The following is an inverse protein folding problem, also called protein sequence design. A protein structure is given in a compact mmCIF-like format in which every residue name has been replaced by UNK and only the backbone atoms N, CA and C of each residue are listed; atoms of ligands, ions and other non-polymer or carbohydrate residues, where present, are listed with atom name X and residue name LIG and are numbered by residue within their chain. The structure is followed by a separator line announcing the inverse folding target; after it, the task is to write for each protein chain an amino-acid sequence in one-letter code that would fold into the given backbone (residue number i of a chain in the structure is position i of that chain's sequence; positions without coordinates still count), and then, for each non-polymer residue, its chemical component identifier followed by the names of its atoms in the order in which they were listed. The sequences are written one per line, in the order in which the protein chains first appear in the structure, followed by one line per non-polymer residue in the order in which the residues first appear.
data_IF_405799714705
#
_entry.id   IF_405799714705
#
_cell.length_a   1.000
_cell.length_b   1.000
_cell.length_c   1.000
_cell.angle_alpha   90.00
_cell.angle_beta   90.00
_cell.angle_gamma   90.00
#
_symmetry.space_group_name_H-M   'P 1'
#
loop_
_entity.id
_entity.type
_entity.pdbx_description
1 polymer ?
#
# COMPACT_ATOMS: atom_id res chain seq x y z
N UNK A 1 -35.72 20.08 9.76
CA UNK A 1 -34.57 19.67 10.61
C UNK A 1 -34.71 18.19 10.81
N UNK A 2 -35.73 17.44 10.94
CA UNK A 2 -36.02 15.81 10.80
C UNK A 2 -35.74 14.95 9.42
N UNK A 3 -36.74 15.90 8.56
CA UNK A 3 -36.39 15.76 7.30
C UNK A 3 -35.07 15.49 6.37
N UNK A 4 -34.14 16.75 6.94
CA UNK A 4 -32.70 16.56 6.37
C UNK A 4 -31.90 16.11 6.90
N UNK A 5 -31.92 15.59 8.17
CA UNK A 5 -31.26 14.54 9.27
C UNK A 5 -31.86 12.68 8.10
N UNK A 6 -33.02 12.25 8.02
CA UNK A 6 -33.23 11.53 7.34
C UNK A 6 -32.94 11.41 6.19
N UNK A 7 -32.66 12.20 5.00
CA UNK A 7 -32.20 11.62 3.84
C UNK A 7 -30.58 12.14 3.27
N UNK A 8 -29.75 12.60 4.89
CA UNK A 8 -28.29 12.38 5.18
C UNK A 8 -28.30 11.13 5.31
N UNK A 9 -28.83 10.64 6.84
CA UNK A 9 -28.75 9.18 7.16
C UNK A 9 -29.10 8.28 5.60
N UNK A 10 -29.90 8.47 4.50
CA UNK A 10 -30.28 7.95 3.59
C UNK A 10 -28.75 7.71 2.59
N UNK A 11 -28.65 9.23 2.28
CA UNK A 11 -27.19 8.84 1.38
C UNK A 11 -26.45 7.98 2.05
N UNK A 12 -25.54 8.73 3.35
CA UNK A 12 -24.49 7.86 3.74
C UNK A 12 -24.97 6.52 3.60
N UNK A 13 -25.94 5.76 4.13
CA UNK A 13 -25.94 4.07 3.79
C UNK A 13 -26.34 3.85 2.43
N UNK A 14 -26.17 4.61 2.03
CA UNK A 14 -26.12 4.68 0.33
C UNK A 14 -25.22 4.59 -0.48
N UNK A 15 -23.98 5.15 0.22
CA UNK A 15 -22.65 5.63 0.46
C UNK A 15 -21.77 3.86 0.49
N UNK A 16 -21.97 3.78 2.38
CA UNK A 16 -21.81 3.00 2.71
C UNK A 16 -21.66 1.65 1.47
N UNK A 17 -23.02 0.95 1.60
CA UNK A 17 -23.86 0.16 1.00
C UNK A 17 -22.86 0.01 -0.29
N UNK A 18 -23.52 1.04 -0.96
CA UNK A 18 -22.39 0.63 -2.66
C UNK A 18 -20.65 0.50 -3.23
N UNK A 19 -19.95 1.01 -1.88
CA UNK A 19 -18.55 1.69 -1.45
C UNK A 19 -17.64 0.31 -0.95
N UNK A 20 -18.71 -0.40 0.00
CA UNK A 20 -17.88 -1.51 1.17
C UNK A 20 -17.20 -2.65 0.19
N UNK A 21 -17.69 -2.81 -0.57
CA UNK A 21 -16.41 -3.88 -1.58
C UNK A 21 -15.64 -3.39 -2.32
N UNK A 22 -15.49 -2.17 -2.83
CA UNK A 22 -14.79 -1.53 -3.22
C UNK A 22 -13.56 -0.80 -2.44
N UNK A 23 -13.81 -0.31 -0.84
CA UNK A 23 -13.32 0.02 -0.08
C UNK A 23 -11.95 -0.86 0.12
N UNK A 24 -11.81 -2.17 -0.14
CA UNK A 24 -11.40 -3.28 0.31
C UNK A 24 -9.88 -2.95 -1.37
N UNK A 25 -10.09 -2.65 -2.10
CA UNK A 25 -9.08 -2.58 -2.91
C UNK A 25 -8.26 -1.03 -3.58
N UNK A 26 -9.10 -0.15 -2.95
CA UNK A 26 -8.52 1.41 -3.29
C UNK A 26 -8.88 2.35 -1.96
N UNK A 27 -7.33 2.61 -1.81
CA UNK A 27 -7.46 3.37 -0.30
C UNK A 27 -8.09 4.45 -0.22
N UNK A 28 -8.75 5.27 -1.33
CA UNK A 28 -9.11 6.55 -1.91
C UNK A 28 -10.97 6.13 -1.61
N UNK A 29 -11.16 5.19 -1.83
CA UNK A 29 -12.50 4.47 -1.95
C UNK A 29 -12.80 4.15 -0.73
N UNK A 30 -11.28 3.82 0.45
CA UNK A 30 -11.42 3.04 1.35
C UNK A 30 -11.57 4.35 2.43
N UNK A 31 -11.27 5.64 2.08
CA UNK A 31 -11.24 6.89 2.78
C UNK A 31 -12.74 7.06 2.54
N UNK A 32 -13.23 7.30 1.72
CA UNK A 32 -14.68 7.85 0.68
C UNK A 32 -15.94 6.67 2.28
N UNK A 33 -15.17 5.53 2.23
CA UNK A 33 -16.18 4.87 2.61
C UNK A 33 -16.14 4.98 4.29
N UNK A 34 -14.92 5.03 4.60
CA UNK A 34 -14.92 5.12 6.37
C UNK A 34 -15.22 6.82 6.87
N UNK A 35 -15.63 7.56 5.88
CA UNK A 35 -16.20 8.34 6.16
C UNK A 35 -17.55 8.66 6.42
N UNK A 36 -18.55 8.13 5.25
CA UNK A 36 -19.61 7.93 5.10
C UNK A 36 -20.26 6.93 6.13
N UNK A 37 -19.12 5.94 6.77
CA UNK A 37 -19.32 5.15 7.76
C UNK A 37 -19.41 5.89 8.96
N UNK A 38 -18.71 6.69 9.24
CA UNK A 38 -18.73 7.54 10.51
C UNK A 38 -19.92 8.61 10.59
N UNK A 39 -20.35 9.16 9.47
CA UNK A 39 -21.45 9.74 9.36
C UNK A 39 -22.57 9.13 9.86
N UNK A 40 -22.46 8.17 9.08
CA UNK A 40 -23.75 7.09 9.50
C UNK A 40 -23.88 6.55 11.14
N UNK A 41 -22.62 6.20 11.68
CA UNK A 41 -22.71 5.86 13.16
C UNK A 41 -23.13 7.13 13.93
N UNK A 42 -22.74 8.34 13.67
CA UNK A 42 -22.90 9.60 14.12
C UNK A 42 -23.91 9.89 13.62
N UNK A 43 -24.66 9.56 13.18
CA UNK A 43 -26.57 10.37 12.71
C UNK A 43 -27.07 8.71 13.56
N UNK A 44 -26.96 7.80 13.43
CA UNK A 44 -27.56 6.64 14.45
C UNK A 44 -27.37 6.77 16.24
N UNK A 45 -26.25 7.10 16.16
CA UNK A 45 -25.90 7.88 17.61
C UNK A 45 -26.89 8.76 17.99
N UNK A 46 -26.78 9.74 17.89
CA UNK A 46 -27.27 10.82 17.90
C UNK A 46 -29.02 10.65 18.09
N UNK A 47 -29.80 9.68 17.32
CA UNK A 47 -30.71 9.13 17.36
C UNK A 47 -31.34 8.60 18.46
N UNK A 48 -30.16 7.60 18.81
CA UNK A 48 -30.08 6.93 19.75
C UNK A 48 -30.25 7.32 21.64
N UNK A 49 -29.03 8.65 21.27
CA UNK A 49 -28.78 9.31 22.10
C UNK A 49 -30.03 10.20 22.75
N UNK A 50 -30.65 10.60 21.71
CA UNK A 50 -31.75 11.40 21.78
C UNK A 50 -32.89 11.00 22.52
N UNK A 51 -33.20 9.58 22.20
CA UNK A 51 -34.34 8.12 22.65
C UNK A 51 -33.91 7.92 23.78
N UNK A 52 -32.55 7.88 24.42
CA UNK A 52 -32.27 7.26 25.42
C UNK A 52 -32.14 8.32 26.48
N UNK A 53 -31.77 9.39 26.29
CA UNK A 53 -32.18 10.86 27.14
C UNK A 53 -33.56 11.38 27.82
N UNK A 54 -34.54 11.23 26.47
CA UNK A 54 -35.95 11.06 26.23
C UNK A 54 -36.63 10.77 27.62
N UNK A 55 -35.97 9.38 27.68
CA UNK A 55 -36.70 8.23 28.84
C UNK A 55 -35.97 8.02 30.00
N UNK A 56 -34.94 8.18 29.93
CA UNK A 56 -33.48 8.28 31.08
C UNK A 56 -33.62 9.66 31.89
N UNK A 57 -33.65 10.70 31.29
CA UNK A 57 -32.97 12.00 31.47
C UNK A 57 -31.74 12.36 31.89
N UNK A 58 -30.77 11.28 31.38
CA UNK A 58 -29.50 11.04 31.83
C UNK A 58 -28.88 11.57 30.25
N UNK A 59 -28.31 12.94 30.72
CA UNK A 59 -28.05 14.09 29.47
C UNK A 59 -26.24 13.58 29.53
N UNK A 60 -25.86 13.04 29.67
CA UNK A 60 -24.40 12.79 29.61
C UNK A 60 -23.91 11.49 29.02
N UNK A 61 -25.26 11.06 28.55
CA UNK A 61 -25.25 9.80 27.33
C UNK A 61 -24.74 10.43 26.02
N UNK A 62 -25.58 11.63 25.51
CA UNK A 62 -24.49 12.59 24.52
C UNK A 62 -23.34 12.40 24.20
N UNK A 63 -22.54 13.22 25.48
CA UNK A 63 -21.00 12.76 25.39
C UNK A 63 -20.31 11.92 25.43
N UNK A 64 -20.68 10.78 25.60
CA UNK A 64 -20.50 9.38 26.20
C UNK A 64 -20.27 8.66 24.48
N UNK A 65 -21.42 8.91 23.70
CA UNK A 65 -21.74 8.62 22.21
C UNK A 65 -20.95 9.26 21.67
N UNK A 66 -20.95 10.38 21.41
CA UNK A 66 -20.04 11.44 20.86
C UNK A 66 -18.20 11.23 20.92
N UNK A 67 -18.01 11.01 22.44
CA UNK A 67 -16.91 10.38 22.32
C UNK A 67 -16.00 8.99 21.65
N UNK A 68 -17.43 8.28 22.03
CA UNK A 68 -17.08 7.06 21.36
C UNK A 68 -16.88 6.57 20.11
N UNK A 69 -17.61 7.43 19.29
CA UNK A 69 -17.90 7.73 17.53
C UNK A 69 -16.42 8.26 17.04
N UNK A 70 -15.81 9.25 18.17
CA UNK A 70 -14.46 10.07 18.08
C UNK A 70 -13.35 9.06 17.95
N UNK A 71 -13.45 8.27 18.89
CA UNK A 71 -12.45 7.08 19.20
C UNK A 71 -12.61 6.29 17.75
N UNK A 72 -13.88 5.47 17.25
CA UNK A 72 -13.74 4.94 16.14
C UNK A 72 -13.22 5.14 15.24
N UNK A 73 -13.73 6.62 14.68
CA UNK A 73 -13.02 7.41 13.24
C UNK A 73 -11.86 8.00 13.57
N UNK A 74 -11.35 8.02 14.91
CA UNK A 74 -9.77 8.67 15.21
C UNK A 74 -9.10 7.37 14.46
N UNK A 75 -9.60 6.35 15.18
CA UNK A 75 -8.28 4.81 15.45
C UNK A 75 -9.02 4.71 13.43
N UNK A 76 -9.57 4.56 12.57
CA UNK A 76 -9.68 4.13 11.29
C UNK A 76 -8.74 5.13 10.73
N UNK A 77 -9.01 6.45 10.87
CA UNK A 77 -8.39 7.62 10.28
C UNK A 77 -6.59 7.38 10.59
N UNK A 78 -6.06 6.98 12.09
CA UNK A 78 -5.02 6.50 12.13
C UNK A 78 -4.02 5.56 10.92
N UNK A 79 -4.89 4.53 10.91
CA UNK A 79 -4.60 3.78 9.95
C UNK A 79 -4.78 3.97 8.37
N UNK A 80 -5.61 4.43 8.06
CA UNK A 80 -5.31 5.40 6.74
C UNK A 80 -4.48 5.69 6.66
N UNK A 81 -4.05 7.09 7.21
CA UNK A 81 -3.03 7.68 7.15
C UNK A 81 -1.83 7.01 7.26
N UNK A 82 -1.70 6.36 7.99
CA UNK A 82 -0.62 5.08 7.55
C UNK A 82 -0.27 4.19 7.04
N UNK A 83 -0.94 3.94 6.25
CA UNK A 83 -1.17 3.02 4.68
C UNK A 83 -0.58 3.99 4.17
N UNK A 84 -1.83 5.10 3.72
CA UNK A 84 -1.37 6.70 2.48
C UNK A 84 0.11 6.91 2.90
N UNK A 85 0.63 6.91 3.92
CA UNK A 85 2.17 7.42 4.38
C UNK A 85 3.32 6.48 3.83
N UNK A 86 2.79 5.36 3.70
CA UNK A 86 3.49 4.44 3.22
C UNK A 86 3.78 4.30 1.76
N UNK A 87 2.76 4.62 1.50
CA UNK A 87 2.65 4.90 -0.30
C UNK A 87 3.74 6.25 -0.82
N UNK A 88 3.25 7.19 0.44
CA UNK A 88 3.87 8.20 -0.25
C UNK A 88 5.48 8.28 -0.34
N UNK A 89 5.98 7.37 0.97
CA UNK A 89 7.17 6.87 1.25
C UNK A 89 7.70 5.83 0.64
N UNK A 90 7.37 5.07 -0.45
CA UNK A 90 8.00 4.48 -1.17
C UNK A 90 7.92 3.00 -0.11
N UNK A 91 7.32 2.87 0.35
CA UNK A 91 7.27 1.79 1.36
C UNK A 91 7.20 0.35 0.82
N UNK A 92 7.55 -0.75 0.94
CA UNK A 92 7.48 -2.25 0.68
C UNK A 92 6.03 -2.36 1.06
N UNK A 93 5.23 -3.18 0.17
CA UNK A 93 4.05 -3.41 0.73
C UNK A 93 4.26 -4.10 1.79
N UNK A 94 3.00 -4.26 2.35
CA UNK A 94 2.89 -4.85 3.56
C UNK A 94 2.98 -6.50 3.70
N UNK A 95 2.51 -7.25 2.35
CA UNK A 95 2.25 -8.34 2.39
C UNK A 95 3.68 -9.02 1.78
N UNK A 96 4.71 -8.14 1.11
CA UNK A 96 5.66 -8.92 0.01
C UNK A 96 7.26 -8.41 1.06
N UNK A 97 7.99 -9.40 1.11
CA UNK A 97 9.23 -9.75 1.84
C UNK A 97 9.91 -9.68 0.41
N UNK A 98 10.76 -8.33 0.80
CA UNK A 98 12.33 -8.31 -0.46
C UNK A 98 13.23 -9.67 -0.62
N UNK A 99 13.11 -10.21 0.80
CA UNK A 99 14.09 -11.55 0.99
C UNK A 99 13.61 -12.48 -0.05
N UNK A 100 12.26 -12.90 0.38
CA UNK A 100 11.12 -13.65 -0.82
C UNK A 100 11.24 -13.55 -2.42
N UNK A 101 11.36 -12.57 -2.53
CA UNK A 101 11.67 -11.92 -3.99
C UNK A 101 12.94 -11.80 -4.59
N UNK A 102 14.08 -11.69 -4.06
CA UNK A 102 15.40 -12.01 -3.74
C UNK A 102 15.76 -13.62 -4.09
N UNK A 103 14.97 -14.31 -3.55
CA UNK A 103 14.54 -16.11 -3.58
C UNK A 103 14.52 -16.24 -4.29
N UNK A 104 13.44 -16.19 -5.05
CA UNK A 104 12.52 -16.38 -6.09
C UNK A 104 13.23 -16.07 -7.68
N UNK A 105 13.82 -14.80 -7.42
CA UNK A 105 15.21 -14.31 -8.42
C UNK A 105 16.52 -15.41 -8.94
N UNK A 106 16.76 -15.64 -7.17
CA UNK A 106 18.05 -16.71 -7.72
C UNK A 106 17.68 -17.86 -7.57
N UNK A 107 16.20 -18.44 -7.84
CA UNK A 107 16.34 -19.65 -7.93
C UNK A 107 16.23 -20.14 -9.50
N UNK A 108 16.29 -18.65 -10.43
CA UNK A 108 16.33 -18.97 -12.04
C UNK A 108 17.93 -19.52 -12.39
N UNK A 109 18.08 -20.41 -12.64
CA UNK A 109 19.92 -20.95 -12.84
C UNK A 109 20.88 -19.95 -13.72
N UNK A 110 20.87 -19.09 -14.51
CA UNK A 110 21.14 -18.22 -14.92
C UNK A 110 21.64 -16.93 -13.94
N UNK A 111 21.13 -16.34 -12.90
CA UNK A 111 20.70 -15.59 -12.00
C UNK A 111 21.99 -15.91 -11.34
N UNK A 112 23.32 -15.77 -10.99
CA UNK A 112 24.32 -15.54 -10.01
C UNK A 112 24.12 -14.77 -9.19
N UNK A 113 23.64 -13.76 -9.17
CA UNK A 113 23.39 -12.89 -7.57
C UNK A 113 22.16 -11.95 -7.84
N UNK A 114 21.88 -11.03 -6.94
CA UNK A 114 21.04 -10.25 -6.93
C UNK A 114 21.34 -9.32 -5.87
N UNK A 115 21.38 -8.10 -6.16
CA UNK A 115 21.85 -6.83 -5.36
C UNK A 115 20.83 -5.29 -5.71
N UNK A 116 20.89 -4.36 -4.61
CA UNK A 116 20.39 -3.22 -4.94
C UNK A 116 18.74 -3.47 -5.47
N UNK A 117 18.19 -4.34 -4.67
CA UNK A 117 16.60 -4.87 -4.88
C UNK A 117 15.98 -3.63 -3.88
N UNK A 118 15.18 -2.63 -4.93
CA UNK A 118 14.24 -2.33 -4.43
C UNK A 118 13.00 -2.47 -4.62
N UNK A 119 11.84 -2.67 -3.74
CA UNK A 119 10.45 -2.66 -3.86
C UNK A 119 9.55 -1.75 -3.66
N UNK A 120 8.87 -1.31 -4.02
CA UNK A 120 8.14 -0.22 -3.25
C UNK A 120 6.55 0.03 -3.68
N UNK A 121 5.38 0.46 -3.25
CA UNK A 121 4.05 0.76 -3.51
C UNK A 121 3.87 1.68 -4.09
N UNK A 122 3.48 2.08 -5.56
CA UNK A 122 3.69 3.42 -6.33
C UNK A 122 1.70 3.90 -5.90
N UNK A 123 0.82 2.88 -5.81
CA UNK A 123 -0.32 3.43 -5.72
C UNK A 123 -1.23 1.95 -5.25
N UNK A 124 -2.79 2.17 -4.52
CA UNK A 124 -3.11 0.95 -4.16
C UNK A 124 -3.20 -0.24 -5.37
N UNK A 125 -2.72 -1.69 -5.41
CA UNK A 125 -2.67 -2.09 -6.37
C UNK A 125 -1.47 -2.54 -6.98
N UNK A 126 -1.18 -1.55 -7.36
CA UNK A 126 0.68 -1.47 -8.29
C UNK A 126 1.64 -1.34 -7.14
N UNK A 127 2.43 -2.68 -7.31
CA UNK A 127 4.03 -2.84 -7.00
C UNK A 127 4.89 -2.28 -7.90
N UNK A 128 6.31 -1.93 -7.74
CA UNK A 128 6.99 -1.45 -8.62
C UNK A 128 8.24 -2.04 -7.83
N UNK A 129 9.46 -2.50 -8.99
CA UNK A 129 10.50 -3.57 -8.40
C UNK A 129 11.79 -2.72 -9.14
N UNK A 130 12.98 -2.52 -8.53
CA UNK A 130 13.97 -2.01 -9.29
C UNK A 130 15.44 -2.87 -8.64
N UNK A 131 16.23 -3.55 -9.01
CA UNK A 131 17.36 -4.41 -8.71
C UNK A 131 18.58 -5.12 -9.93
N UNK A 132 19.16 -5.39 -9.59
CA UNK A 132 20.05 -5.60 -10.17
C UNK A 132 20.89 -7.10 -10.26
N UNK A 133 20.97 -7.35 -11.65
CA UNK A 133 20.82 -9.37 -11.55
C UNK A 133 22.85 -9.25 -12.09
N UNK A 134 23.52 -10.04 -11.33
CA UNK A 134 24.53 -11.03 -11.41
C UNK A 134 24.53 -12.12 -12.21
N UNK A 135 25.07 -11.66 -13.52
CA UNK A 135 24.89 -12.81 -14.61
C UNK A 135 26.47 -13.08 -14.93
N UNK A 136 26.79 -14.83 -15.47
CA UNK A 136 28.03 -14.82 -15.94
C UNK A 136 28.20 -14.11 -16.76
N UNK A 137 29.88 -13.66 -16.89
CA UNK A 137 30.14 -12.25 -17.63
C UNK A 137 30.58 -12.34 -18.88
N UNK A 138 30.36 -13.83 -19.53
CA UNK A 138 30.51 -13.95 -20.78
C UNK A 138 28.63 -14.15 -21.63
N UNK A 139 27.75 -13.83 -20.85
CA UNK A 139 26.70 -13.65 -21.68
C UNK A 139 26.64 -12.54 -22.09
N UNK A 140 26.08 -12.80 -23.57
CA UNK A 140 25.17 -12.16 -24.62
C UNK A 140 24.20 -10.78 -24.01
N UNK A 141 24.49 -9.87 -24.79
CA UNK A 141 23.37 -9.03 -24.59
C UNK A 141 21.98 -9.69 -24.69
N UNK A 142 21.77 -11.09 -25.68
CA UNK A 142 20.66 -11.81 -26.05
C UNK A 142 19.87 -12.54 -25.24
N UNK A 143 21.52 -13.01 -24.42
CA UNK A 143 21.26 -14.07 -23.41
C UNK A 143 20.61 -12.74 -21.71
N UNK A 144 21.29 -12.02 -21.65
CA UNK A 144 20.59 -11.41 -20.61
C UNK A 144 19.65 -10.79 -20.65
N UNK A 145 18.92 -10.43 -21.93
CA UNK A 145 18.07 -9.99 -22.20
C UNK A 145 16.62 -11.26 -21.80
N UNK A 146 17.04 -12.84 -22.03
CA UNK A 146 16.19 -13.53 -21.61
C UNK A 146 16.58 -14.16 -20.67
N UNK A 147 17.50 -13.77 -19.95
CA UNK A 147 17.23 -14.03 -18.44
C UNK A 147 16.19 -12.90 -17.47
N UNK A 148 16.53 -11.37 -18.17
CA UNK A 148 15.47 -10.73 -17.59
C UNK A 148 14.02 -11.01 -17.93
N UNK A 149 13.80 -11.02 -18.73
CA UNK A 149 12.16 -11.87 -19.19
C UNK A 149 11.84 -13.08 -18.25
N UNK A 150 12.37 -13.83 -18.15
CA UNK A 150 12.19 -15.02 -17.06
C UNK A 150 12.25 -14.48 -15.83
N UNK A 151 13.04 -13.20 -15.42
CA UNK A 151 12.84 -12.97 -13.92
C UNK A 151 11.61 -12.13 -13.82
N UNK A 152 10.97 -11.55 -15.10
CA UNK A 152 10.30 -10.61 -14.72
C UNK A 152 8.72 -11.15 -15.15
N UNK A 153 8.74 -12.17 -15.91
CA UNK A 153 7.84 -13.31 -15.55
C UNK A 153 7.29 -13.91 -14.24
N UNK A 154 8.88 -14.71 -13.64
CA UNK A 154 8.35 -14.99 -12.03
C UNK A 154 8.09 -14.20 -11.43
N UNK A 155 8.63 -12.71 -11.73
CA UNK A 155 7.76 -11.92 -10.43
C UNK A 155 6.32 -11.40 -10.90
N UNK A 156 5.80 -11.32 -12.12
CA UNK A 156 4.61 -11.25 -12.31
C UNK A 156 3.72 -12.67 -11.73
N UNK A 157 4.13 -13.52 -11.80
CA UNK A 157 3.36 -15.35 -11.53
C UNK A 157 3.23 -14.87 -10.20
N UNK A 158 4.69 -14.74 -9.25
CA UNK A 158 4.37 -15.35 -8.10
C UNK A 158 4.25 -14.14 -7.26
N UNK A 159 4.30 -12.56 -7.23
CA UNK A 159 4.34 -11.79 -6.40
C UNK A 159 3.30 -10.64 -7.52
N UNK A 160 2.88 -10.47 -8.59
CA UNK A 160 1.97 -9.79 -9.09
C UNK A 160 2.69 -8.35 -9.48
N UNK A 161 4.08 -8.28 -9.64
CA UNK A 161 4.88 -7.21 -9.91
C UNK A 161 4.89 -7.21 -11.46
N UNK A 162 4.02 -6.45 -12.04
CA UNK A 162 3.67 -5.71 -13.01
C UNK A 162 5.02 -5.09 -13.83
N UNK A 163 5.84 -4.41 -12.74
CA UNK A 163 6.51 -3.04 -13.47
C UNK A 163 8.04 -3.74 -13.14
N UNK A 164 8.98 -3.87 -13.39
CA UNK A 164 10.21 -3.91 -12.87
C UNK A 164 11.43 -3.63 -13.92
N UNK A 165 12.15 -2.79 -13.13
CA UNK A 165 13.76 -2.38 -14.09
C UNK A 165 15.03 -3.23 -13.80
N UNK A 166 15.58 -3.94 -13.99
CA UNK A 166 16.12 -4.71 -13.94
C UNK A 166 17.95 -4.40 -14.70
N UNK A 167 18.88 -4.48 -13.90
CA UNK A 167 19.89 -3.76 -14.51
C UNK A 167 20.88 -5.41 -14.68
N UNK A 168 21.36 -5.61 -15.05
CA UNK A 168 22.36 -6.87 -15.78
C UNK A 168 24.13 -6.17 -15.43
N UNK A 169 24.49 -7.17 -14.73
CA UNK A 169 25.88 -7.06 -14.32
C UNK A 169 26.39 -8.26 -14.05
N UNK A 170 27.39 -8.04 -15.12
CA UNK A 170 29.05 -9.13 -14.95
C UNK A 170 28.96 -9.09 -13.47
N UNK A 171 29.48 -10.49 -13.46
CA UNK A 171 30.67 -10.67 -11.90
C UNK A 171 31.68 -10.32 -11.56
N UNK A 172 31.91 -9.67 -13.06
CA UNK A 172 33.36 -8.83 -12.98
C UNK A 172 33.21 -7.23 -12.29
N UNK A 173 32.24 -7.01 -11.73
CA UNK A 173 31.84 -5.28 -11.15
C UNK A 173 32.43 -5.36 -9.86
N UNK A 174 32.04 -6.19 -9.25
CA UNK A 174 33.10 -6.08 -7.74
C UNK A 174 34.19 -5.87 -7.63
N UNK A 175 35.21 -5.79 -8.51
CA UNK A 175 36.29 -5.16 -8.84
C UNK A 175 36.58 -3.74 -9.82
N UNK A 176 35.72 -2.40 -8.91
CA UNK A 176 35.92 -1.60 -8.94
C UNK A 176 37.81 -0.86 -8.49
N UNK A 177 38.29 -1.20 -9.25
CA UNK A 177 40.08 -0.80 -8.66
C UNK A 177 39.96 0.32 -7.90
N UNK A 178 40.19 0.97 -6.85
CA UNK A 178 40.41 2.10 -5.81
C UNK A 178 40.92 3.58 -6.45
N UNK A 179 41.36 3.51 -8.26
CA UNK A 179 41.49 4.92 -8.60
C UNK A 179 40.39 5.52 -9.30
N UNK A 180 39.07 4.50 -9.20
CA UNK A 180 38.46 5.81 -10.31
C UNK A 180 37.06 6.29 -8.88
N UNK A 181 37.87 5.64 -7.66
CA UNK A 181 36.99 6.80 -6.39
C UNK A 181 37.19 8.17 -6.80
N UNK A 182 38.61 8.70 -7.34
CA UNK A 182 38.83 9.77 -6.73
C UNK A 182 38.33 10.96 -8.09
N UNK A 183 37.54 10.37 -9.00
CA UNK A 183 36.91 11.16 -9.78
C UNK A 183 35.86 11.97 -9.89
N UNK A 184 35.33 11.74 -8.84
CA UNK A 184 33.49 12.16 -9.06
C UNK A 184 33.05 12.80 -8.04
N UNK A 185 34.27 13.78 -7.34
CA UNK A 185 34.17 14.97 -6.24
C UNK A 185 34.85 15.94 -7.19
N UNK A 186 33.51 16.86 -8.01
CA UNK A 186 33.81 18.02 -8.19
C UNK A 186 33.14 18.70 -6.63
N UNK A 187 33.91 20.24 -7.19
CA UNK A 187 33.68 21.24 -5.62
C UNK A 187 32.29 21.50 -5.42
#
# INVERSE_FOLDING_TARGET
MFAIGLAGLAANLTIVSLLGRSAQRNINIRGAFLHAYGDTLGSVGVVAGAVLIAVTRFVLVDTLIALFIVVLIGASTVRLLRDSARIILEGTPADLRPEEVAEAIRSIPAVRGVHDLHVWTVTSGLVVLTGHLSVAGNATVQEAARIVEAVQQRLRDRFQITHSTLQVDSLQDEMIAPADVTRMNPP
#
